data_IF_462697708010
#
_entry.id   IF_462697708010
#
_cell.length_a   1.000
_cell.length_b   1.000
_cell.length_c   1.000
_cell.angle_alpha   90.00
_cell.angle_beta   90.00
_cell.angle_gamma   90.00
#
_symmetry.space_group_name_H-M   'P 1'
#
loop_
_entity.id
_entity.type
_entity.pdbx_description
1 polymer ?
#
# COMPACT_ATOMS: atom_id res chain seq x y z
N UNK A 1 33.32 -16.50 -3.76
CA UNK A 1 32.45 -15.48 -3.47
C UNK A 1 32.45 -14.61 -2.13
N UNK A 2 32.32 -13.10 -1.46
CA UNK A 2 32.24 -12.97 -0.71
C UNK A 2 30.78 -13.17 -0.35
N UNK A 3 30.43 -13.15 1.48
CA UNK A 3 29.38 -13.48 1.89
C UNK A 3 28.15 -13.01 1.60
N UNK A 4 28.38 -11.30 0.90
CA UNK A 4 27.17 -10.08 -0.07
C UNK A 4 26.72 -10.43 -0.72
N UNK A 5 27.48 -11.17 -1.89
CA UNK A 5 27.19 -11.81 -3.23
C UNK A 5 25.70 -12.24 -2.91
N UNK A 6 25.36 -13.34 -2.22
CA UNK A 6 24.08 -13.95 -2.46
C UNK A 6 22.70 -13.04 -2.02
N UNK A 7 23.03 -12.32 -0.83
CA UNK A 7 22.59 -11.17 -0.14
C UNK A 7 22.05 -10.24 -1.37
N UNK A 8 23.05 -9.61 -1.94
CA UNK A 8 22.69 -8.88 -3.06
C UNK A 8 22.20 -9.57 -4.71
N UNK A 9 22.57 -10.76 -4.56
CA UNK A 9 21.48 -11.08 -5.92
C UNK A 9 20.26 -11.48 -5.28
N UNK A 10 19.97 -12.13 -4.24
CA UNK A 10 18.16 -12.00 -3.51
C UNK A 10 18.03 -10.48 -3.66
N UNK A 11 18.44 -9.75 -2.96
CA UNK A 11 18.13 -8.11 -3.08
C UNK A 11 17.32 -7.51 -4.24
N UNK A 12 18.52 -7.93 -5.29
CA UNK A 12 17.49 -7.11 -6.75
C UNK A 12 16.84 -8.04 -6.86
N UNK A 13 16.81 -9.68 -6.69
CA UNK A 13 15.66 -10.28 -7.58
C UNK A 13 14.52 -9.70 -6.97
N UNK A 14 14.07 -9.69 -5.10
CA UNK A 14 13.13 -9.15 -4.37
C UNK A 14 12.56 -7.58 -4.77
N UNK A 15 13.83 -6.51 -5.08
CA UNK A 15 13.25 -5.05 -5.59
C UNK A 15 13.00 -5.05 -7.29
N UNK A 16 13.51 -5.82 -7.53
CA UNK A 16 12.69 -6.34 -9.24
C UNK A 16 11.05 -6.70 -9.45
N UNK A 17 10.61 -7.87 -8.65
CA UNK A 17 9.75 -8.07 -8.23
C UNK A 17 8.88 -6.91 -8.00
N UNK A 18 9.23 -6.31 -6.41
CA UNK A 18 8.28 -5.45 -5.66
C UNK A 18 7.89 -4.60 -6.92
N UNK A 19 9.01 -3.83 -7.74
CA UNK A 19 8.69 -2.72 -9.03
C UNK A 19 7.91 -3.34 -9.91
N UNK A 20 8.16 -4.66 -10.69
CA UNK A 20 6.48 -5.14 -10.96
C UNK A 20 5.93 -5.58 -10.92
N UNK A 21 5.44 -5.77 -9.69
CA UNK A 21 4.48 -6.15 -8.72
C UNK A 21 3.49 -4.80 -8.54
N UNK A 22 4.06 -3.88 -8.58
CA UNK A 22 3.53 -2.11 -7.43
C UNK A 22 2.78 -1.90 -9.11
N UNK A 23 3.34 -1.29 -10.11
CA UNK A 23 2.01 -1.26 -11.66
C UNK A 23 1.25 -2.16 -11.77
N UNK A 24 1.23 -3.57 -11.48
CA UNK A 24 0.30 -4.33 -11.45
C UNK A 24 -0.76 -4.69 -10.89
N UNK A 25 -0.06 -4.27 -9.23
CA UNK A 25 -1.39 -4.19 -8.34
C UNK A 25 -2.35 -2.92 -8.92
N UNK A 26 -1.76 -1.97 -8.83
CA UNK A 26 -2.46 -0.71 -9.52
C UNK A 26 -3.04 -0.83 -10.47
N UNK A 27 -2.93 -1.37 -11.69
CA UNK A 27 -3.71 -1.87 -12.71
C UNK A 27 -4.59 -2.79 -12.27
N UNK A 28 -4.72 -3.90 -11.50
CA UNK A 28 -5.75 -4.35 -11.12
C UNK A 28 -7.33 -4.11 -10.80
N UNK A 29 -8.16 -4.85 -10.97
CA UNK A 29 -9.63 -4.53 -10.64
C UNK A 29 -9.54 -4.18 -9.46
N UNK A 30 -10.01 -3.20 -8.28
CA UNK A 30 -10.37 -3.26 -7.30
C UNK A 30 -11.16 -3.92 -6.80
N UNK A 31 -11.87 -5.10 -7.03
CA UNK A 31 -12.39 -6.00 -6.57
C UNK A 31 -11.96 -6.71 -5.52
N UNK A 32 -12.52 -7.44 -4.57
CA UNK A 32 -12.24 -8.28 -3.47
C UNK A 32 -11.71 -9.58 -4.23
N UNK A 33 -10.63 -10.17 -3.79
CA UNK A 33 -9.48 -11.13 -4.75
C UNK A 33 -8.30 -10.64 -5.25
N UNK A 34 -8.32 -10.45 -6.52
CA UNK A 34 -6.61 -10.54 -7.32
C UNK A 34 -6.25 -9.18 -6.58
N UNK A 35 -6.77 -8.00 -6.35
CA UNK A 35 -6.05 -6.91 -6.10
C UNK A 35 -5.68 -7.42 -4.54
N UNK A 36 -6.72 -7.81 -3.78
CA UNK A 36 -6.13 -8.35 -2.15
C UNK A 36 -4.90 -9.46 -2.56
N UNK A 37 -4.86 -10.55 -3.26
CA UNK A 37 -3.57 -11.14 -3.36
C UNK A 37 -2.24 -10.58 -3.64
N UNK A 38 -2.59 -9.60 -4.89
CA UNK A 38 -1.50 -8.67 -5.25
C UNK A 38 -1.16 -7.61 -4.17
N UNK A 39 -1.96 -6.93 -3.31
CA UNK A 39 -1.70 -6.40 -2.09
C UNK A 39 -0.65 -6.65 -1.22
N UNK A 40 -1.19 -8.30 -1.04
CA UNK A 40 -0.71 -9.14 0.07
C UNK A 40 0.95 -9.66 -0.53
N UNK A 41 1.11 -10.00 -2.02
CA UNK A 41 2.36 -10.87 -2.24
C UNK A 41 3.32 -9.42 -2.50
N UNK A 42 2.54 -8.21 -3.03
CA UNK A 42 3.51 -6.82 -2.11
C UNK A 42 3.97 -6.55 -1.16
N UNK A 43 3.23 -6.68 -0.16
CA UNK A 43 3.80 -6.50 1.27
C UNK A 43 5.16 -7.83 1.80
N UNK A 44 4.60 -9.07 1.23
CA UNK A 44 5.81 -9.60 1.27
C UNK A 44 7.01 -9.44 0.50
N UNK A 45 6.75 -8.94 -0.37
CA UNK A 45 8.03 -9.03 -1.48
C UNK A 45 8.58 -7.81 -0.62
N UNK A 46 8.10 -6.46 -0.26
CA UNK A 46 8.51 -5.33 0.42
C UNK A 46 9.37 -5.32 1.98
N UNK A 47 8.51 -6.78 2.76
CA UNK A 47 9.50 -7.17 3.99
C UNK A 47 11.07 -8.09 3.19
N UNK A 48 10.41 -8.73 2.17
CA UNK A 48 11.97 -9.27 1.77
C UNK A 48 13.11 -8.77 0.89
N UNK A 49 12.95 -7.43 0.43
CA UNK A 49 13.64 -6.31 -0.21
C UNK A 49 13.83 -5.68 1.78
N UNK A 50 13.34 -5.44 2.22
CA UNK A 50 14.14 -4.29 3.50
C UNK A 50 14.95 -5.26 4.82
N UNK A 51 14.53 -6.74 4.83
CA UNK A 51 15.21 -7.58 5.55
C UNK A 51 16.74 -7.84 4.77
N UNK A 52 16.75 -7.99 3.51
CA UNK A 52 18.09 -7.90 2.71
C UNK A 52 18.48 -6.87 2.88
N UNK A 53 17.84 -5.70 2.45
CA UNK A 53 18.75 -4.53 2.75
C UNK A 53 19.27 -4.36 3.72
N UNK A 54 18.49 -4.63 5.44
CA UNK A 54 19.39 -4.47 6.56
C UNK A 54 20.30 -5.48 6.31
N UNK A 55 20.33 -6.79 6.50
CA UNK A 55 21.45 -7.67 5.88
C UNK A 55 22.74 -6.91 5.45
N UNK A 56 22.22 -6.16 3.91
CA UNK A 56 23.90 -5.71 3.36
C UNK A 56 23.91 -3.99 3.76
N UNK A 57 23.01 -3.66 4.75
CA UNK A 57 23.43 -2.58 5.54
C UNK A 57 24.35 -2.78 6.68
N UNK A 58 24.18 -4.31 7.36
CA UNK A 58 24.91 -4.76 8.61
C UNK A 58 26.56 -5.18 7.89
N UNK A 59 26.49 -5.88 6.89
CA UNK A 59 27.81 -6.66 6.02
C UNK A 59 28.48 -5.40 5.76
N UNK A 60 27.70 -4.30 5.23
CA UNK A 60 28.43 -3.18 4.59
C UNK A 60 28.56 -1.94 5.82
N UNK A 61 28.45 -2.21 6.81
CA UNK A 61 28.18 -1.14 7.98
C UNK A 61 28.97 0.32 7.53
N UNK A 62 29.98 0.47 7.25
CA UNK A 62 31.11 1.76 7.33
C UNK A 62 30.38 2.65 5.71
N UNK A 63 30.33 1.78 4.80
CA UNK A 63 29.54 2.63 3.57
C UNK A 63 27.27 2.55 3.39
N UNK A 64 27.31 1.54 4.21
CA UNK A 64 25.36 1.77 3.72
C UNK A 64 24.40 1.60 4.92
N UNK A 65 24.97 1.97 6.03
CA UNK A 65 24.54 2.27 7.22
C UNK A 65 23.33 3.23 7.30
N UNK A 66 23.25 4.51 6.01
CA UNK A 66 22.33 5.00 6.03
C UNK A 66 21.32 5.00 5.40
N UNK A 67 21.28 3.79 4.71
CA UNK A 67 20.40 3.55 3.84
C UNK A 67 19.09 2.56 4.94
N UNK A 68 19.39 1.68 5.65
CA UNK A 68 18.49 1.55 7.08
C UNK A 68 17.54 2.05 7.15
N UNK A 69 17.28 3.70 8.09
CA UNK A 69 16.30 4.58 7.83
C UNK A 69 15.31 4.31 7.03
N UNK A 70 16.07 4.34 5.76
CA UNK A 70 14.86 4.50 4.33
C UNK A 70 14.56 3.08 3.94
N UNK A 71 15.19 2.13 4.48
CA UNK A 71 14.29 0.81 4.29
C UNK A 71 13.21 0.09 5.33
N UNK A 72 13.82 1.08 6.71
CA UNK A 72 12.62 0.92 7.33
C UNK A 72 11.43 1.97 7.62
N UNK A 73 11.55 2.60 6.80
CA UNK A 73 10.46 3.66 6.56
C UNK A 73 9.72 3.58 5.53
N UNK A 74 10.36 2.93 4.61
CA UNK A 74 9.88 2.21 3.32
C UNK A 74 9.23 0.93 3.73
N UNK A 75 9.28 0.18 4.38
CA UNK A 75 8.43 -0.85 4.66
C UNK A 75 7.50 -0.40 5.71
N UNK A 76 7.72 0.51 6.47
CA UNK A 76 6.92 1.00 7.86
C UNK A 76 5.48 1.41 6.82
N UNK A 77 5.65 2.08 5.67
CA UNK A 77 4.79 2.67 4.81
C UNK A 77 3.76 1.71 4.37
N UNK A 78 4.75 0.76 3.87
CA UNK A 78 4.03 -0.56 3.60
C UNK A 78 3.36 -1.60 4.70
N UNK A 79 3.67 -1.50 5.55
CA UNK A 79 2.64 -2.01 6.87
C UNK A 79 1.15 -1.47 6.84
N UNK A 80 1.75 0.00 7.42
CA UNK A 80 0.33 1.24 7.48
C UNK A 80 -0.58 0.50 6.34
N UNK A 81 -0.06 0.98 5.12
CA UNK A 81 -1.19 0.23 3.93
C UNK A 81 -1.58 -0.72 4.05
N UNK A 82 -1.21 -1.99 4.23
CA UNK A 82 -1.22 -3.14 4.38
C UNK A 82 -2.24 -3.26 5.50
N UNK A 83 -2.03 -3.05 6.78
CA UNK A 83 -3.03 -2.98 7.87
C UNK A 83 -4.36 -2.41 7.51
N UNK A 84 -3.79 -1.11 7.10
CA UNK A 84 -5.32 -0.35 6.36
C UNK A 84 -6.28 -1.09 6.09
N UNK A 85 -5.99 -2.13 5.03
CA UNK A 85 -7.01 -3.17 4.71
C UNK A 85 -7.73 -4.22 5.58
N UNK A 86 -6.81 -4.45 6.36
CA UNK A 86 -7.49 -5.36 7.12
C UNK A 86 -8.01 -4.86 8.33
N UNK A 87 -7.44 -4.14 9.17
CA UNK A 87 -8.03 -3.42 10.17
C UNK A 87 -9.70 -2.73 10.04
N UNK A 88 -9.80 -1.65 8.44
CA UNK A 88 -11.09 -1.11 7.74
C UNK A 88 -11.34 -0.03 8.88
N UNK A 89 -10.48 0.50 9.44
CA UNK A 89 -10.88 1.67 10.47
C UNK A 89 -11.31 3.09 9.80
N UNK A 90 -11.97 3.88 10.39
CA UNK A 90 -12.51 5.13 9.44
C UNK A 90 -11.18 5.73 8.95
N UNK A 91 -11.24 6.03 7.62
CA UNK A 91 -10.66 6.77 6.85
C UNK A 91 -9.08 5.87 6.33
N UNK A 92 -9.47 4.48 6.63
CA UNK A 92 -8.53 3.46 5.92
C UNK A 92 -8.03 3.45 4.62
N UNK A 93 -9.49 3.72 3.71
CA UNK A 93 -8.70 4.07 2.62
C UNK A 93 -7.85 4.88 1.92
N UNK A 94 -7.22 5.81 2.54
CA UNK A 94 -6.34 7.29 2.65
C UNK A 94 -5.35 6.27 2.97
N UNK A 95 -5.10 5.75 4.19
CA UNK A 95 -3.81 5.33 4.74
C UNK A 95 -3.79 3.91 3.69
N UNK A 96 -4.61 3.43 3.39
CA UNK A 96 -4.03 2.29 2.53
C UNK A 96 -3.40 2.92 0.79
N UNK A 97 -4.19 3.70 0.43
CA UNK A 97 -3.54 4.12 -0.88
C UNK A 97 -2.20 4.96 -0.62
N UNK A 98 -2.02 5.93 0.70
CA UNK A 98 -1.07 6.67 1.12
C UNK A 98 0.24 5.70 1.30
N UNK A 99 0.08 4.65 1.77
CA UNK A 99 0.95 3.60 2.84
C UNK A 99 2.02 2.77 1.29
N UNK A 100 0.82 2.42 0.81
CA UNK A 100 1.12 1.58 -0.74
C UNK A 100 1.91 2.23 -1.29
N UNK A 101 1.56 3.70 -2.02
CA UNK A 101 2.09 3.98 -3.26
C UNK A 101 3.38 5.08 -2.60
N UNK A 102 3.04 5.61 -1.27
CA UNK A 102 4.32 5.94 -0.29
C UNK A 102 5.70 4.74 -0.51
N UNK A 103 5.27 3.61 0.15
CA UNK A 103 6.50 2.51 -0.29
C UNK A 103 6.70 2.13 -1.43
N UNK A 104 5.84 2.57 -2.51
CA UNK A 104 6.54 2.32 -3.74
C UNK A 104 7.43 3.24 -4.24
N UNK A 105 6.75 4.82 -4.01
CA UNK A 105 7.76 6.14 -3.83
C UNK A 105 9.16 5.70 -3.26
N UNK A 106 9.10 5.31 -2.16
CA UNK A 106 10.59 4.98 -1.03
C UNK A 106 10.87 3.89 -1.86
N UNK A 107 10.74 2.79 -2.46
CA UNK A 107 11.60 1.60 -3.40
C UNK A 107 12.13 2.51 -4.56
N UNK A 108 11.34 3.27 -5.28
CA UNK A 108 11.83 3.65 -6.51
C UNK A 108 13.07 5.09 -6.34
N UNK A 109 12.83 5.55 -5.10
CA UNK A 109 13.63 6.46 -4.69
C UNK A 109 15.14 5.52 -4.84
N UNK A 110 14.94 4.81 -3.85
CA UNK A 110 15.98 3.58 -3.36
C UNK A 110 16.87 3.50 -4.36
N UNK A 111 16.07 3.21 -5.24
CA UNK A 111 16.72 2.40 -6.98
C UNK A 111 17.75 3.40 -7.37
N UNK A 112 16.64 4.80 -7.69
CA UNK A 112 17.32 5.72 -8.35
C UNK A 112 18.53 6.43 -7.50
N UNK A 113 18.63 6.47 -6.18
CA UNK A 113 20.20 6.88 -5.57
C UNK A 113 20.89 6.29 -5.71
N UNK A 114 20.72 4.82 -5.71
CA UNK A 114 21.72 3.54 -5.71
C UNK A 114 22.52 3.16 -7.27
N UNK A 115 21.39 3.79 -8.18
CA UNK A 115 21.88 3.58 -9.75
C UNK A 115 22.60 4.77 -10.08
N UNK A 116 22.03 5.78 -10.15
CA UNK A 116 22.13 7.24 -10.52
C UNK A 116 23.33 7.94 -9.63
N UNK A 117 23.46 7.82 -8.61
CA UNK A 117 23.93 8.57 -7.83
C UNK A 117 23.57 9.20 -6.85
N UNK A 118 23.99 9.47 -5.28
CA UNK A 118 23.59 9.90 -4.03
C UNK A 118 23.77 11.46 -4.18
N UNK A 119 24.21 12.09 -4.96
CA UNK A 119 24.66 13.70 -4.69
C UNK A 119 24.00 14.23 -6.05
N UNK A 120 22.96 13.85 -6.46
CA UNK A 120 21.99 14.68 -6.74
C UNK A 120 20.69 14.78 -6.68
N UNK A 121 20.06 15.96 -5.84
CA UNK A 121 19.37 16.14 -4.88
C UNK A 121 17.70 15.60 -6.06
N UNK A 122 18.10 15.88 -7.06
CA UNK A 122 16.69 15.63 -8.34
C UNK A 122 16.36 14.23 -7.47
N UNK A 123 17.12 13.68 -7.54
CA UNK A 123 16.89 11.74 -7.69
C UNK A 123 16.05 11.36 -6.52
N UNK A 124 16.52 12.63 -5.12
CA UNK A 124 15.38 11.98 -4.34
C UNK A 124 14.67 12.52 -3.99
N UNK A 125 14.07 14.19 -4.64
CA UNK A 125 12.63 14.81 -4.93
C UNK A 125 11.91 14.04 -5.70
N UNK A 126 12.44 14.05 -7.11
CA UNK A 126 11.70 13.19 -8.28
C UNK A 126 10.55 12.25 -7.92
N UNK A 127 10.59 11.58 -7.56
CA UNK A 127 9.79 10.27 -7.16
C UNK A 127 8.85 10.75 -6.52
N UNK A 128 8.88 11.76 -5.23
CA UNK A 128 8.24 12.47 -4.55
C UNK A 128 7.15 13.26 -5.17
N UNK A 129 7.67 14.35 -5.55
CA UNK A 129 7.08 15.15 -6.35
C UNK A 129 6.42 14.30 -7.52
N UNK A 130 6.65 13.44 -8.06
CA UNK A 130 5.72 13.07 -9.16
C UNK A 130 4.69 12.27 -8.56
N UNK A 131 4.84 11.56 -7.25
CA UNK A 131 4.36 10.81 -6.68
C UNK A 131 3.22 11.02 -5.92
N UNK A 132 3.71 11.50 -4.97
CA UNK A 132 2.63 12.67 -4.28
C UNK A 132 1.38 13.59 -5.11
N UNK A 133 1.19 14.42 -6.24
CA UNK A 133 0.27 15.08 -6.67
C UNK A 133 -0.57 13.84 -7.23
N UNK A 134 -0.29 12.78 -7.67
CA UNK A 134 -0.71 11.46 -8.25
C UNK A 134 -1.70 10.53 -6.74
N UNK A 135 -1.25 10.52 -6.04
CA UNK A 135 -1.67 9.71 -5.07
C UNK A 135 -2.61 11.10 -3.77
N UNK A 136 -2.67 12.07 -3.99
CA UNK A 136 -3.42 13.59 -3.60
C UNK A 136 -4.50 13.33 -4.24
N UNK A 137 -4.32 13.49 -5.38
CA UNK A 137 -5.50 13.32 -6.76
C UNK A 137 -6.05 11.39 -6.64
N UNK A 138 -5.77 10.87 -6.66
CA UNK A 138 -6.45 9.88 -6.11
C UNK A 138 -7.16 9.70 -5.09
N UNK A 139 -6.72 10.15 -4.06
CA UNK A 139 -7.27 10.45 -2.78
C UNK A 139 -8.55 11.45 -2.83
N UNK A 140 -8.42 12.70 -3.40
CA UNK A 140 -9.49 13.65 -3.60
C UNK A 140 -10.41 12.61 -4.56
N UNK A 141 -10.26 12.13 -5.65
CA UNK A 141 -11.55 11.20 -6.17
C UNK A 141 -12.05 9.93 -5.79
N UNK A 142 -11.65 10.04 -5.03
CA UNK A 142 -12.33 8.68 -3.80
C UNK A 142 -13.11 9.82 -3.15
N UNK A 143 -12.47 10.63 -2.19
CA UNK A 143 -13.24 11.06 -1.25
C UNK A 143 -14.50 11.73 -1.61
N UNK A 144 -14.49 12.69 -3.14
CA UNK A 144 -15.46 13.23 -3.59
C UNK A 144 -16.67 12.29 -4.57
N UNK A 145 -16.41 10.80 -4.17
CA UNK A 145 -17.47 9.59 -4.71
C UNK A 145 -17.13 9.73 -6.04
N UNK A 146 -16.24 9.92 -6.90
CA UNK A 146 -15.73 10.03 -8.13
C UNK A 146 -15.48 8.61 -8.89
N UNK A 147 -14.89 7.69 -7.65
CA UNK A 147 -14.18 6.02 -8.22
C UNK A 147 -15.07 5.30 -8.32
N UNK A 148 -15.09 4.66 -9.03
CA UNK A 148 -16.82 3.63 -8.81
C UNK A 148 -17.11 2.28 -8.00
N UNK A 149 -18.71 2.06 -7.63
CA UNK A 149 -18.80 1.02 -6.81
C UNK A 149 -17.41 0.46 -6.10
N UNK A 150 -17.02 0.09 -6.23
CA UNK A 150 -15.97 -1.13 -5.45
C UNK A 150 -15.70 -0.43 -3.94
N UNK A 151 -15.02 0.82 -4.31
CA UNK A 151 -14.80 1.81 -3.06
C UNK A 151 -15.91 2.11 -2.21
N UNK A 152 -16.91 2.81 -2.99
CA UNK A 152 -17.96 3.03 -1.83
C UNK A 152 -18.42 2.71 -1.18
N UNK A 153 -18.66 1.18 -1.32
CA UNK A 153 -19.23 0.12 -0.06
C UNK A 153 -18.63 0.51 1.41
N UNK A 154 -17.04 0.31 0.87
CA UNK A 154 -16.02 0.21 1.74
C UNK A 154 -16.05 1.60 2.39
N UNK A 155 -16.35 2.66 1.64
CA UNK A 155 -16.38 4.23 2.29
C UNK A 155 -17.20 4.13 3.10
N UNK A 156 -18.39 4.21 2.45
CA UNK A 156 -19.58 4.13 3.50
C UNK A 156 -19.95 3.21 4.72
N UNK A 157 -19.37 2.03 5.09
CA UNK A 157 -19.48 0.65 5.52
C UNK A 157 -18.05 1.41 6.70
N UNK A 158 -17.40 2.03 6.31
CA UNK A 158 -16.38 2.85 7.19
C UNK A 158 -16.64 4.05 7.92
N UNK A 159 -17.52 5.03 7.48
CA UNK A 159 -17.73 6.36 7.91
C UNK A 159 -19.08 6.11 8.77
N UNK A 160 -20.26 4.77 8.24
CA UNK A 160 -21.20 4.39 9.50
C UNK A 160 -20.45 3.71 10.30
N UNK A 161 -19.18 3.39 10.69
CA UNK A 161 -18.56 2.60 11.72
C UNK A 161 -17.65 3.89 13.01
N UNK A 162 -17.20 4.96 11.64
CA UNK A 162 -16.60 6.20 12.43
C UNK A 162 -17.89 7.23 13.04
N UNK A 163 -19.30 6.76 13.10
CA UNK A 163 -20.12 7.33 13.69
C UNK A 163 -21.19 6.87 14.64
N UNK A 164 -20.54 6.05 14.86
CA UNK A 164 -21.02 4.48 15.83
C UNK A 164 -22.44 3.94 15.59
N UNK A 165 -22.36 4.32 14.46
CA UNK A 165 -24.04 3.64 13.70
C UNK A 165 -23.53 2.03 13.83
N UNK A 166 -24.45 1.24 14.79
CA UNK A 166 -24.83 0.15 14.42
C UNK A 166 -24.90 -0.19 13.37
N UNK A 167 -24.42 -0.96 12.37
CA UNK A 167 -25.06 -1.37 10.89
C UNK A 167 -26.61 -1.93 11.08
N UNK A 168 -27.38 -1.56 10.46
CA UNK A 168 -29.09 -2.07 10.28
C UNK A 168 -29.21 -3.10 10.07
N UNK A 169 -29.71 -4.28 10.66
CA UNK A 169 -29.84 -5.80 10.43
C UNK A 169 -29.97 -6.13 9.14
N UNK A 170 -30.03 -6.30 8.43
CA UNK A 170 -29.51 -7.09 6.76
C UNK A 170 -30.36 -8.04 7.19
N UNK A 171 -32.09 -7.39 7.16
CA UNK A 171 -33.07 -8.09 7.37
C UNK A 171 -34.31 -8.77 8.08
N UNK A 172 -34.64 -7.76 8.65
CA UNK A 172 -35.88 -7.44 9.65
C UNK A 172 -36.74 -6.91 8.18
N UNK A 173 -37.50 -7.24 7.82
CA UNK A 173 -38.79 -6.77 6.93
C UNK A 173 -40.10 -6.16 7.79
N UNK A 174 -40.02 -4.92 7.84
CA UNK A 174 -40.45 -4.13 8.16
C UNK A 174 -41.80 -4.92 8.55
N UNK A 175 -42.52 -4.69 9.66
CA UNK A 175 -43.63 -5.63 10.21
C UNK A 175 -44.64 -5.22 9.45
N UNK A 176 -45.05 -3.90 8.46
CA UNK A 176 -45.76 -3.69 7.49
C UNK A 176 -45.50 -4.54 6.19
N UNK A 177 -44.32 -5.11 5.92
CA UNK A 177 -44.62 -6.05 5.04
C UNK A 177 -44.85 -7.41 5.18
N UNK A 178 -44.67 -7.92 6.43
CA UNK A 178 -45.30 -9.03 7.07
C UNK A 178 -46.56 -8.81 6.47
N UNK A 179 -47.37 -8.17 6.95
CA UNK A 179 -48.73 -7.82 7.16
C UNK A 179 -49.30 -7.81 5.86
N UNK A 180 -48.60 -7.37 4.69
CA UNK A 180 -48.77 -7.60 3.24
C UNK A 180 -48.22 -9.03 2.79
N UNK A 181 -47.36 -9.54 3.24
CA UNK A 181 -47.59 -10.95 2.51
C UNK A 181 -48.78 -11.92 3.36
N UNK A 182 -48.66 -11.50 4.66
CA UNK A 182 -49.95 -12.52 5.05
C UNK A 182 -51.23 -12.26 4.96
N UNK A 183 -51.81 -11.25 4.06
CA UNK A 183 -52.99 -11.05 3.39
C UNK A 183 -53.54 -11.60 2.20
N UNK A 184 -52.32 -12.21 1.20
CA UNK A 184 -52.25 -12.80 -0.05
C UNK A 184 -52.17 -14.22 -0.04
#
# INVERSE_FOLDING_TARGET
MSLRDPFLALHIAAGTTGLILGPIAMRAPKRRGPHTKLGETYHWVMLAVCVSAAALAVLAWHRIWWFLPIATFSYANALVGYLAVKRRRPGWIRAHIGGMGGSYIALVTALLVVNVGQQLPIVWFLPTVVGSPIIAWVISEVDRGRRPRAWAGAVAASSARARGARPAPSGESSPSELRVRAAR
#
